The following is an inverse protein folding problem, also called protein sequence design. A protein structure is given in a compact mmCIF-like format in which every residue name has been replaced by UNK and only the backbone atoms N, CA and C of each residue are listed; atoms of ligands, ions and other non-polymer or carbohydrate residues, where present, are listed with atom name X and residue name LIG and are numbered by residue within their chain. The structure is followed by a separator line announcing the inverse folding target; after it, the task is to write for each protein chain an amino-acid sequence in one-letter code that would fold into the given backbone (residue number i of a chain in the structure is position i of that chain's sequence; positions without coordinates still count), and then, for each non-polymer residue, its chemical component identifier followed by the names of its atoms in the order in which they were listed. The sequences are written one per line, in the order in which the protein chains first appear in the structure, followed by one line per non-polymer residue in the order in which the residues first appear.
data_IF_823621325924
#
_entry.id   IF_823621325924
#
_cell.length_a   1.000
_cell.length_b   1.000
_cell.length_c   1.000
_cell.angle_alpha   90.00
_cell.angle_beta   90.00
_cell.angle_gamma   90.00
#
_symmetry.space_group_name_H-M   'P 1'
#
loop_
_entity.id
_entity.type
_entity.pdbx_description
1 polymer ?
#
# COMPACT_ATOMS: atom_id res chain seq x y z
N UNK A 1 0.09 -5.58 13.00
CA UNK A 1 -0.52 -4.64 12.77
C UNK A 1 -1.12 -5.44 11.04
N UNK A 2 -2.00 -5.21 10.63
CA UNK A 2 -2.87 -6.18 9.01
C UNK A 2 -3.54 -5.09 8.92
N UNK A 3 -3.23 -4.84 7.43
CA UNK A 3 -2.12 -5.53 6.61
C UNK A 3 -1.85 -4.26 5.53
N UNK A 4 -0.56 -4.17 5.17
CA UNK A 4 0.13 -3.08 4.18
C UNK A 4 -0.16 -3.23 2.99
N UNK A 5 -0.09 -4.41 1.99
CA UNK A 5 -0.56 -4.78 0.69
C UNK A 5 -0.99 -6.15 0.98
N UNK A 6 -2.39 -5.76 0.44
CA UNK A 6 -3.26 -7.06 0.12
C UNK A 6 -4.38 -6.97 -0.87
N UNK A 7 -4.98 -7.57 -1.45
CA UNK A 7 -5.74 -7.40 -2.66
C UNK A 7 -7.40 -6.98 -3.14
N UNK A 8 -7.47 -7.74 -1.03
CA UNK A 8 -8.87 -7.58 -0.91
C UNK A 8 -8.82 -5.67 -0.40
N UNK A 9 -9.96 -5.58 -0.12
CA UNK A 9 -10.40 -3.41 0.63
C UNK A 9 -9.54 -3.09 -0.18
N UNK A 10 -8.82 -2.83 -1.07
CA UNK A 10 -8.00 -2.15 -1.62
C UNK A 10 -8.78 -1.23 -2.75
N UNK A 11 -8.96 -0.29 -2.46
CA UNK A 11 -9.47 1.28 -3.72
C UNK A 11 -9.43 0.63 -4.73
N UNK A 12 -9.73 0.87 -6.13
CA UNK A 12 -9.59 0.79 -7.30
C UNK A 12 -8.57 1.78 -8.08
N UNK A 13 -8.89 3.23 -7.51
CA UNK A 13 -7.77 4.11 -7.68
C UNK A 13 -6.50 3.63 -7.67
N UNK A 14 -6.31 3.09 -6.71
CA UNK A 14 -4.69 2.54 -6.36
C UNK A 14 -3.82 2.14 -7.48
N UNK A 15 -4.60 0.79 -8.37
CA UNK A 15 -4.39 0.45 -9.51
C UNK A 15 -4.10 0.91 -11.05
N UNK A 16 -5.15 1.90 -10.60
CA UNK A 16 -5.53 3.03 -11.99
C UNK A 16 -4.58 4.43 -12.35
N UNK A 17 -4.11 4.71 -13.27
CA UNK A 17 -3.98 6.07 -13.27
C UNK A 17 -5.06 7.23 -13.40
N UNK A 18 -4.74 7.80 -14.05
CA UNK A 18 -5.37 9.32 -14.03
C UNK A 18 -6.73 9.21 -15.33
N UNK A 19 -5.85 8.22 -16.04
CA UNK A 19 -6.63 8.32 -17.33
C UNK A 19 -7.75 7.07 -16.99
N UNK A 20 -7.45 5.88 -16.13
CA UNK A 20 -8.21 5.02 -15.55
C UNK A 20 -7.82 3.68 -16.31
N UNK A 21 -6.44 3.66 -17.09
CA UNK A 21 -5.43 2.79 -17.58
C UNK A 21 -4.92 1.85 -16.23
N UNK A 22 -4.18 1.40 -16.46
CA UNK A 22 -3.54 0.40 -15.27
C UNK A 22 -2.07 0.82 -14.88
N UNK A 23 -2.26 1.07 -13.66
CA UNK A 23 -0.81 2.00 -13.24
C UNK A 23 0.26 1.34 -13.91
N UNK A 24 1.39 2.20 -14.11
CA UNK A 24 2.37 1.49 -14.44
C UNK A 24 3.34 1.08 -13.20
N UNK A 25 4.59 0.18 -13.42
CA UNK A 25 4.84 -0.68 -12.26
C UNK A 25 5.88 0.67 -11.38
N UNK A 26 6.43 1.90 -12.42
CA UNK A 26 6.94 2.35 -11.18
C UNK A 26 5.66 3.47 -10.40
N UNK A 27 4.61 3.74 -10.55
CA UNK A 27 3.54 4.37 -10.49
C UNK A 27 3.33 3.72 -9.18
N UNK A 28 2.87 2.42 -9.51
CA UNK A 28 2.71 1.74 -7.99
C UNK A 28 3.39 1.21 -6.78
N UNK A 29 4.56 1.38 -7.41
CA UNK A 29 5.83 1.11 -6.57
C UNK A 29 5.58 2.35 -5.61
N UNK A 30 5.70 3.39 -6.22
CA UNK A 30 5.83 4.93 -5.81
C UNK A 30 5.33 5.15 -4.83
N UNK A 31 3.68 4.45 -5.10
CA UNK A 31 2.19 4.60 -3.92
C UNK A 31 2.65 3.64 -3.00
N UNK A 32 3.01 2.19 -3.08
CA UNK A 32 3.33 1.37 -2.02
C UNK A 32 4.41 1.86 -1.25
N UNK A 33 5.35 2.37 -1.74
CA UNK A 33 6.49 2.93 -1.10
C UNK A 33 5.98 4.42 0.15
N UNK A 34 4.87 5.18 -0.70
CA UNK A 34 4.33 6.19 -0.10
C UNK A 34 3.79 5.95 1.07
N UNK A 35 2.33 4.47 0.89
CA UNK A 35 1.83 3.85 1.80
C UNK A 35 2.47 3.34 3.11
N UNK A 36 3.37 2.85 3.04
CA UNK A 36 4.03 1.71 3.76
C UNK A 36 4.90 2.98 4.74
N UNK A 37 5.74 3.86 4.25
CA UNK A 37 6.27 4.63 4.90
C UNK A 37 4.98 5.57 6.12
N UNK A 38 4.40 6.01 5.28
CA UNK A 38 2.95 7.14 6.31
C UNK A 38 2.57 6.17 7.20
N UNK A 39 1.90 4.87 6.89
CA UNK A 39 1.22 3.85 7.96
C UNK A 39 2.34 3.55 8.51
N UNK A 40 3.77 2.98 8.51
CA UNK A 40 4.52 1.98 9.47
C UNK A 40 4.79 3.17 10.31
N UNK A 41 5.75 4.50 9.66
CA UNK A 41 6.07 5.40 10.37
C UNK A 41 5.34 6.20 11.44
N UNK A 42 3.98 6.29 11.20
CA UNK A 42 2.85 6.87 12.20
C UNK A 42 3.11 6.07 13.30
N UNK A 43 2.94 4.86 12.73
CA UNK A 43 3.05 3.52 14.31
C UNK A 43 4.15 2.63 14.74
N UNK A 44 5.32 3.71 14.26
CA UNK A 44 6.60 3.07 14.94
C UNK A 44 6.51 2.98 15.97
N UNK A 45 7.20 1.96 16.40
CA UNK A 45 7.22 1.32 17.82
C UNK A 45 6.33 1.10 19.16
N UNK A 46 4.96 0.97 18.15
CA UNK A 46 3.73 1.27 18.71
C UNK A 46 2.79 0.10 18.26
N UNK A 47 3.20 -0.57 17.00
CA UNK A 47 3.05 -1.86 16.52
C UNK A 47 3.87 -3.12 16.52
N UNK A 48 3.80 -4.23 17.63
CA UNK A 48 4.95 -4.59 17.48
C UNK A 48 5.44 -6.00 16.40
N UNK A 49 4.61 -5.96 15.20
CA UNK A 49 4.91 -6.84 13.85
C UNK A 49 3.68 -6.63 12.94
N UNK A 50 4.23 -6.50 11.64
CA UNK A 50 3.49 -6.22 10.59
C UNK A 50 3.12 -7.42 9.62
N UNK A 51 1.76 -7.83 9.27
CA UNK A 51 1.71 -8.80 8.10
C UNK A 51 2.04 -7.51 6.68
N UNK A 52 2.93 -8.09 5.91
CA UNK A 52 3.58 -6.60 5.49
C UNK A 52 2.99 -6.78 3.76
N UNK A 53 2.92 -8.34 3.45
CA UNK A 53 1.94 -9.08 2.66
C UNK A 53 1.14 -9.88 2.85
N UNK A 54 -0.06 -10.00 2.67
CA UNK A 54 -1.15 -10.76 2.92
C UNK A 54 -1.76 -11.22 1.30
N UNK A 55 -1.67 -12.30 1.34
CA UNK A 55 -2.11 -13.17 0.34
C UNK A 55 -2.06 -12.29 -1.10
#
# INVERSE_FOLDING_TARGET
GHTLVWHSQLPQWFCVDENGNNASPELLTERMRSHIHTVVGRYKGRVHGWDVVNE
#
